data_IF_421703991041
#
_entry.id   IF_421703991041
#
_cell.length_a   1.000
_cell.length_b   1.000
_cell.length_c   1.000
_cell.angle_alpha   90.00
_cell.angle_beta   90.00
_cell.angle_gamma   90.00
#
_symmetry.space_group_name_H-M   'P 1'
#
loop_
_entity.id
_entity.type
_entity.pdbx_description
1 polymer ?
#
# COMPACT_ATOMS: atom_id res chain seq x y z
N UNK A 1 -2.07 18.41 -8.76
CA UNK A 1 -1.52 17.44 -7.69
C UNK A 1 -2.82 17.19 -7.11
N UNK A 2 -3.94 16.24 -7.49
CA UNK A 2 -5.08 16.43 -6.74
C UNK A 2 -5.25 15.43 -5.72
N UNK A 3 -5.47 15.64 -4.40
CA UNK A 3 -5.74 14.78 -3.40
C UNK A 3 -7.01 13.97 -2.78
N UNK A 4 -7.49 12.93 -3.00
CA UNK A 4 -8.76 12.56 -2.87
C UNK A 4 -8.92 11.58 -1.58
N UNK A 5 -9.73 11.94 -0.38
CA UNK A 5 -9.82 11.24 0.88
C UNK A 5 -10.95 10.84 0.62
N UNK A 6 -11.34 9.90 1.10
CA UNK A 6 -12.23 9.12 1.23
C UNK A 6 -12.25 8.00 2.28
N UNK A 7 -13.95 8.13 3.33
CA UNK A 7 -14.08 7.12 4.24
C UNK A 7 -15.09 6.28 4.01
N UNK A 8 -14.18 5.18 4.46
CA UNK A 8 -14.51 3.92 3.65
C UNK A 8 -15.38 2.99 5.06
N UNK A 9 -16.79 2.50 4.66
CA UNK A 9 -17.59 1.77 5.66
C UNK A 9 -18.10 0.77 4.88
N UNK A 10 -17.64 -0.22 5.86
CA UNK A 10 -18.43 -1.45 5.65
C UNK A 10 -19.83 -1.55 6.12
N UNK A 11 -20.81 -2.24 5.82
CA UNK A 11 -22.61 -2.02 5.79
C UNK A 11 -22.71 -3.75 5.36
N UNK A 12 -22.63 -5.23 6.33
CA UNK A 12 -22.92 -6.10 6.05
C UNK A 12 -21.47 -6.77 4.99
N UNK A 13 -22.18 -7.36 4.04
CA UNK A 13 -20.83 -7.94 2.99
C UNK A 13 -20.57 -6.67 2.47
N UNK A 14 -21.18 -5.58 2.11
CA UNK A 14 -20.45 -4.42 1.00
C UNK A 14 -19.71 -3.67 1.69
N UNK A 15 -18.99 -3.08 0.93
CA UNK A 15 -18.20 -1.66 1.17
C UNK A 15 -18.87 -0.42 0.42
N UNK A 16 -19.03 0.57 1.56
CA UNK A 16 -19.29 2.04 0.69
C UNK A 16 -18.00 2.38 1.30
N UNK A 17 -17.80 4.03 0.41
CA UNK A 17 -16.84 4.94 0.29
C UNK A 17 -17.07 5.81 -0.32
N UNK A 18 -17.03 7.25 0.57
CA UNK A 18 -17.64 9.10 0.70
C UNK A 18 -16.31 9.89 0.40
N UNK A 19 -16.55 10.64 -0.61
CA UNK A 19 -14.95 11.39 -0.17
C UNK A 19 -15.44 12.49 0.84
N UNK A 20 -14.48 12.73 1.64
CA UNK A 20 -14.38 13.21 2.43
C UNK A 20 -14.40 15.01 2.28
N UNK A 21 -14.16 15.49 1.49
CA UNK A 21 -14.38 17.32 0.65
C UNK A 21 -14.74 16.81 -0.71
N UNK A 22 -15.97 16.34 -1.42
CA UNK A 22 -16.42 16.36 -2.64
C UNK A 22 -17.40 15.62 -2.61
N UNK A 23 -18.07 14.98 -3.79
CA UNK A 23 -19.68 14.31 -4.33
C UNK A 23 -19.05 12.88 -4.77
N UNK A 24 -17.55 12.62 -4.79
CA UNK A 24 -17.41 11.34 -5.29
C UNK A 24 -17.68 10.54 -4.27
N UNK A 25 -18.54 9.35 -4.52
CA UNK A 25 -19.12 8.14 -3.72
C UNK A 25 -19.02 6.70 -4.68
N UNK A 26 -18.89 5.37 -4.02
CA UNK A 26 -18.90 4.36 -4.58
C UNK A 26 -19.49 3.34 -3.16
N UNK A 27 -19.97 1.88 -4.20
CA UNK A 27 -20.03 0.98 -2.82
C UNK A 27 -19.75 -0.39 -4.35
N UNK A 28 -18.91 -1.39 -3.55
CA UNK A 28 -18.71 -2.60 -4.23
C UNK A 28 -18.71 -4.03 -2.75
N UNK A 29 -18.71 -4.98 -3.42
CA UNK A 29 -18.95 -5.93 -2.41
C UNK A 29 -17.59 -6.34 -2.18
N UNK A 30 -16.26 -5.83 -2.35
CA UNK A 30 -15.05 -5.79 -1.97
C UNK A 30 -14.33 -4.42 -1.72
N UNK A 31 -13.27 -4.76 -0.86
CA UNK A 31 -12.30 -3.11 -0.51
C UNK A 31 -11.50 -3.66 -2.09
N UNK A 32 -11.32 -4.43 -2.40
CA UNK A 32 -10.25 -4.42 -3.83
C UNK A 32 -11.35 -3.99 -4.49
N UNK A 33 -12.78 -3.96 -5.20
CA UNK A 33 -13.45 -3.31 -6.01
C UNK A 33 -13.86 -2.29 -5.82
N UNK A 34 -14.07 -1.71 -4.91
CA UNK A 34 -14.31 -0.34 -3.85
C UNK A 34 -13.23 0.63 -4.41
N UNK A 35 -11.85 0.04 -3.76
CA UNK A 35 -10.40 0.74 -4.66
C UNK A 35 -10.48 1.28 -5.97
N UNK A 36 -10.77 0.07 -6.90
CA UNK A 36 -10.69 0.40 -7.89
C UNK A 36 -11.74 1.23 -8.67
N UNK A 37 -12.67 1.36 -8.58
CA UNK A 37 -13.92 1.99 -8.86
C UNK A 37 -13.65 3.66 -8.02
N UNK A 38 -12.89 4.00 -6.76
CA UNK A 38 -13.42 5.07 -6.36
C UNK A 38 -11.18 5.70 -7.20
N UNK A 39 -10.46 4.74 -7.58
CA UNK A 39 -9.38 5.31 -8.18
C UNK A 39 -9.79 5.53 -9.48
N UNK A 40 -10.76 4.95 -10.23
CA UNK A 40 -11.16 5.41 -11.66
C UNK A 40 -12.29 6.38 -11.56
N UNK A 41 -12.66 6.74 -10.41
CA UNK A 41 -13.69 8.16 -10.44
C UNK A 41 -13.25 9.60 -9.58
N UNK A 42 -11.44 9.34 -9.34
CA UNK A 42 -10.56 10.07 -8.85
C UNK A 42 -10.27 10.55 -10.03
N UNK A 43 -10.02 9.64 -11.44
CA UNK A 43 -8.86 9.76 -12.42
C UNK A 43 -9.83 10.49 -13.34
N UNK A 44 -11.26 10.21 -13.26
CA UNK A 44 -12.35 10.75 -13.83
C UNK A 44 -12.46 12.37 -13.74
N UNK A 45 -12.01 12.55 -12.73
CA UNK A 45 -12.87 13.94 -11.99
C UNK A 45 -11.36 14.74 -12.12
N UNK A 46 -10.00 14.29 -12.29
CA UNK A 46 -8.73 14.82 -12.00
C UNK A 46 -8.10 14.92 -13.20
N UNK A 47 -7.59 15.62 -14.31
CA UNK A 47 -6.45 15.31 -15.17
C UNK A 47 -5.10 14.61 -15.16
N UNK A 48 -5.14 13.67 -16.10
CA UNK A 48 -3.92 12.47 -16.10
C UNK A 48 -2.76 13.04 -15.60
N UNK A 49 -2.46 11.86 -14.75
CA UNK A 49 -1.25 12.17 -13.65
C UNK A 49 -0.60 10.56 -13.38
N UNK A 50 0.19 10.08 -13.13
CA UNK A 50 0.56 9.03 -12.03
C UNK A 50 -0.14 8.76 -11.04
N UNK A 51 -1.56 7.68 -10.39
CA UNK A 51 -1.94 7.29 -9.49
C UNK A 51 -0.79 6.78 -8.27
N UNK A 52 -1.45 7.18 -7.03
CA UNK A 52 -0.89 6.36 -5.58
C UNK A 52 -1.80 6.33 -5.10
N UNK A 53 -2.41 5.45 -4.56
CA UNK A 53 -3.05 4.84 -3.68
C UNK A 53 -2.76 4.28 -2.44
N UNK A 54 -3.43 5.02 -1.13
CA UNK A 54 -2.96 3.97 0.44
C UNK A 54 -4.50 3.71 0.41
N UNK A 55 -4.83 2.31 1.30
CA UNK A 55 -5.68 2.12 2.44
C UNK A 55 -5.26 2.02 3.56
N UNK A 56 -5.85 2.37 4.89
CA UNK A 56 -5.78 1.98 6.00
C UNK A 56 -6.53 1.62 6.51
N UNK A 57 -7.44 0.35 7.55
CA UNK A 57 -8.37 0.25 7.97
C UNK A 57 -8.13 1.13 9.19
N UNK A 58 -8.88 2.03 9.70
CA UNK A 58 -9.47 2.65 11.30
C UNK A 58 -9.60 1.61 12.13
N UNK A 59 -11.05 0.39 11.58
CA UNK A 59 -11.88 -0.54 12.60
C UNK A 59 -11.64 -1.84 11.29
N UNK A 60 -11.89 -2.70 11.81
CA UNK A 60 -11.98 -4.08 11.06
C UNK A 60 -13.59 -3.53 9.85
N UNK A 61 -14.24 -2.70 10.47
CA UNK A 61 -15.53 -2.17 9.23
C UNK A 61 -15.24 -0.94 9.08
N UNK A 62 -14.12 0.09 9.04
CA UNK A 62 -14.16 1.28 8.39
C UNK A 62 -12.87 1.47 8.03
N UNK A 63 -12.16 2.28 7.53
CA UNK A 63 -11.24 2.29 6.94
C UNK A 63 -10.71 3.90 6.04
N UNK A 64 -9.39 4.48 5.68
CA UNK A 64 -9.50 5.58 5.09
C UNK A 64 -8.81 5.43 3.89
N UNK A 65 -9.33 5.96 2.39
CA UNK A 65 -8.58 5.39 1.04
C UNK A 65 -8.16 6.83 0.46
N UNK A 66 -7.30 6.96 0.57
CA UNK A 66 -6.17 8.38 -0.60
C UNK A 66 -5.83 8.01 -1.65
N UNK A 67 -6.39 8.08 -2.59
CA UNK A 67 -6.15 8.62 -4.15
C UNK A 67 -5.30 9.65 -4.08
N UNK A 68 -4.23 9.84 -4.74
CA UNK A 68 -2.95 10.85 -5.10
C UNK A 68 -2.48 10.89 -6.32
N UNK A 69 -3.04 11.74 -7.38
CA UNK A 69 -3.20 11.91 -8.67
C UNK A 69 -1.94 12.91 -9.28
N UNK A 70 -1.02 12.69 -10.01
CA UNK A 70 -0.07 14.00 -10.37
C UNK A 70 0.72 14.34 -9.24
N UNK A 71 1.52 13.88 -8.27
CA UNK A 71 2.55 13.96 -7.59
C UNK A 71 3.60 12.81 -7.46
N UNK A 72 4.68 13.58 -8.29
CA UNK A 72 6.05 12.55 -8.27
C UNK A 72 6.57 13.66 -7.12
N UNK A 73 6.77 12.88 -5.86
CA UNK A 73 7.76 13.45 -4.84
C UNK A 73 7.51 13.99 -3.84
N UNK A 74 7.40 13.70 -2.62
CA UNK A 74 7.73 14.15 -1.25
C UNK A 74 6.28 13.74 -0.29
N UNK A 75 6.62 12.80 0.65
CA UNK A 75 6.14 12.55 1.83
C UNK A 75 4.86 11.77 2.03
N UNK A 76 5.22 10.47 2.80
CA UNK A 76 3.83 10.46 3.89
C UNK A 76 2.98 9.47 3.06
N UNK A 77 2.75 8.39 3.22
CA UNK A 77 1.60 7.55 3.75
C UNK A 77 1.85 6.15 3.62
N UNK A 78 3.20 5.69 4.02
CA UNK A 78 3.87 4.29 4.11
C UNK A 78 2.71 3.44 4.53
N UNK A 79 1.77 2.73 3.50
CA UNK A 79 0.57 1.71 4.35
C UNK A 79 0.21 1.20 2.97
N UNK A 80 0.59 0.14 2.96
CA UNK A 80 -0.04 -0.95 2.14
C UNK A 80 0.27 -0.82 0.48
N UNK A 81 1.19 -1.32 -0.42
CA UNK A 81 0.64 -2.20 -1.39
C UNK A 81 0.82 -1.11 -2.77
N UNK A 82 1.27 -1.54 -3.64
CA UNK A 82 1.28 -1.34 -4.85
C UNK A 82 3.00 -0.81 -5.96
N UNK A 83 3.62 -1.26 -6.42
CA UNK A 83 4.69 -1.18 -7.81
C UNK A 83 4.84 0.24 -7.67
N UNK A 84 6.35 0.89 -7.27
CA UNK A 84 6.85 1.77 -7.96
C UNK A 84 7.08 0.64 -9.37
N UNK A 85 6.40 1.54 -10.37
CA UNK A 85 7.07 0.82 -11.73
C UNK A 85 8.48 1.72 -11.81
N UNK A 86 9.39 0.36 -12.49
CA UNK A 86 10.70 0.82 -12.95
C UNK A 86 10.86 1.89 -13.87
N UNK A 87 10.92 2.67 -13.76
CA UNK A 87 11.20 3.76 -15.29
C UNK A 87 12.59 3.06 -15.72
N UNK A 88 11.83 2.63 -17.37
CA UNK A 88 12.95 2.04 -18.25
C UNK A 88 14.13 3.29 -19.14
N UNK A 89 14.86 3.27 -17.97
CA UNK A 89 16.12 3.30 -18.77
C UNK A 89 16.70 2.61 -19.30
N UNK A 90 17.34 2.18 -20.67
CA UNK A 90 17.68 1.15 -21.07
C UNK A 90 19.50 1.81 -20.93
N UNK A 91 20.08 0.14 -21.71
CA UNK A 91 21.37 0.04 -21.75
C UNK A 91 22.40 -0.47 -21.07
N UNK A 92 22.74 -1.19 -21.53
CA UNK A 92 24.05 -2.28 -21.43
C UNK A 92 24.67 -2.94 -20.91
N UNK A 93 24.70 -4.06 -21.56
CA UNK A 93 25.75 -5.10 -20.74
C UNK A 93 25.99 -5.94 -19.30
N UNK A 94 25.88 -7.42 -19.56
CA UNK A 94 26.55 -8.37 -19.59
C UNK A 94 27.44 -9.11 -18.76
N UNK A 95 26.79 -9.92 -18.11
CA UNK A 95 27.92 -10.62 -17.41
C UNK A 95 29.08 -10.72 -16.48
N UNK A 96 29.54 -11.03 -15.54
CA UNK A 96 30.83 -12.21 -14.69
C UNK A 96 29.81 -12.46 -13.54
N UNK A 97 29.58 -14.00 -13.09
CA UNK A 97 30.12 -14.77 -12.09
C UNK A 97 31.51 -15.12 -12.27
N UNK A 98 32.54 -15.61 -11.22
CA UNK A 98 32.06 -16.00 -9.65
C UNK A 98 32.95 -15.49 -8.70
N UNK A 99 33.23 -16.17 -7.15
CA UNK A 99 32.94 -17.75 -6.53
C UNK A 99 33.07 -17.10 -5.45
N UNK A 100 32.35 -17.95 -4.54
CA UNK A 100 32.47 -18.70 -3.10
C UNK A 100 33.53 -19.01 -2.51
N UNK A 101 33.53 -18.53 -1.60
CA UNK A 101 34.76 -19.37 -0.30
C UNK A 101 33.70 -19.43 1.06
N UNK A 102 33.12 -19.61 1.35
CA UNK A 102 33.94 -20.87 3.06
C UNK A 102 33.73 -20.55 4.15
N UNK A 103 33.47 -20.76 5.24
CA UNK A 103 33.62 -21.22 6.59
C UNK A 103 33.21 -20.05 7.86
N UNK A 104 31.81 -20.69 8.40
CA UNK A 104 32.34 -21.13 9.61
C UNK A 104 30.57 -21.79 10.27
N UNK A 105 30.51 -23.00 11.18
CA UNK A 105 29.85 -23.63 11.06
C UNK A 105 29.68 -23.55 13.15
N UNK A 106 28.94 -23.43 13.83
CA UNK A 106 28.99 -23.84 15.35
C UNK A 106 28.86 -22.86 16.40
N UNK A 107 27.70 -22.50 16.95
CA UNK A 107 27.14 -22.11 18.50
C UNK A 107 25.66 -22.82 18.83
N UNK A 108 25.49 -23.81 19.15
CA UNK A 108 24.62 -24.13 19.81
C UNK A 108 23.94 -23.52 21.25
N UNK A 109 22.67 -23.07 21.40
CA UNK A 109 22.49 -23.19 23.22
C UNK A 109 21.95 -21.66 23.69
N UNK A 110 21.18 -21.19 23.03
CA UNK A 110 20.79 -20.30 24.63
C UNK A 110 18.89 -19.95 24.35
N UNK A 111 18.69 -21.53 24.58
CA UNK A 111 17.04 -21.49 24.47
C UNK A 111 16.06 -21.90 25.79
N UNK A 112 16.74 -20.54 26.64
CA UNK A 112 16.20 -20.70 27.94
C UNK A 112 15.86 -19.12 28.76
N UNK A 113 16.57 -18.12 27.90
CA UNK A 113 16.29 -16.59 28.79
C UNK A 113 15.49 -15.81 27.80
N UNK A 114 14.58 -16.61 27.38
CA UNK A 114 13.44 -16.05 26.23
C UNK A 114 11.53 -16.57 26.14
N UNK A 115 11.70 -16.86 27.86
CA UNK A 115 10.40 -17.62 28.43
C UNK A 115 10.02 -17.73 29.98
N UNK A 116 10.15 -16.41 30.81
CA UNK A 116 9.86 -16.93 32.37
C UNK A 116 10.21 -15.20 32.95
N UNK A 117 9.72 -14.29 32.49
CA UNK A 117 9.74 -13.35 33.26
C UNK A 117 8.76 -12.14 31.95
N UNK A 118 7.93 -12.79 31.23
CA UNK A 118 6.93 -11.58 30.37
C UNK A 118 5.76 -12.21 31.33
N UNK A 119 5.21 -12.71 32.30
CA UNK A 119 4.40 -12.34 33.77
C UNK A 119 5.41 -12.21 35.03
N UNK A 120 6.01 -11.02 34.87
CA UNK A 120 6.56 -10.28 36.67
C UNK A 120 6.04 -9.08 35.97
#
# INVERSE_FOLDING_TARGET
MGVFTFVCRASGDDWSAKQLNGELEASAASTFELQRKLVQAALSSDSSGAVQSSFSHVTPSSGVFQVIIGGVGGGGFIGGGGGAAPAASGGGAAAEAPPAEEKKEEKEESDDDMGFSLFD
#
